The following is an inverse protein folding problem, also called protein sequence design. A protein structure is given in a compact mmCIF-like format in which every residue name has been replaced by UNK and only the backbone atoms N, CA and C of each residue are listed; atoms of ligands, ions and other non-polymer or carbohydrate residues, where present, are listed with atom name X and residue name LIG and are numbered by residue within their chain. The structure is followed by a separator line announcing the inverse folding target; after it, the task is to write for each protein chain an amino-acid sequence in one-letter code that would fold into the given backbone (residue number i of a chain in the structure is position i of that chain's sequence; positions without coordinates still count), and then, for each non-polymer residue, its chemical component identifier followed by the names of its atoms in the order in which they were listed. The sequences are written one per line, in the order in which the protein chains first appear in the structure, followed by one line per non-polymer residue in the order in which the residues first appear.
data_IF_926371375778
#
_entry.id   IF_926371375778
#
_cell.length_a   1.000
_cell.length_b   1.000
_cell.length_c   1.000
_cell.angle_alpha   90.00
_cell.angle_beta   90.00
_cell.angle_gamma   90.00
#
_symmetry.space_group_name_H-M   'P 1'
#
loop_
_entity.id
_entity.type
_entity.pdbx_description
1 polymer ?
#
# COMPACT_ATOMS: atom_id res chain seq x y z
N UNK A 1 -1.37 -1.90 25.56
CA UNK A 1 -0.28 -1.88 25.69
C UNK A 1 0.61 -2.81 24.10
N UNK A 2 0.14 -3.61 22.98
CA UNK A 2 0.43 -3.27 21.71
C UNK A 2 0.56 -1.72 20.95
N UNK A 3 -0.72 -1.42 21.68
CA UNK A 3 -1.29 -0.19 20.89
C UNK A 3 -0.36 1.01 21.20
N UNK A 4 0.18 1.07 22.71
CA UNK A 4 0.88 2.16 23.03
C UNK A 4 2.24 2.60 22.48
N UNK A 5 2.96 1.03 22.64
CA UNK A 5 4.16 0.84 21.95
C UNK A 5 4.38 1.09 20.58
N UNK A 6 3.82 1.12 19.77
CA UNK A 6 3.22 1.86 18.02
C UNK A 6 2.87 3.21 17.81
N UNK A 7 2.09 3.79 19.10
CA UNK A 7 1.71 5.32 19.36
C UNK A 7 3.59 5.91 19.60
N UNK A 8 4.20 5.50 20.68
CA UNK A 8 5.31 6.25 21.06
C UNK A 8 6.08 6.08 19.86
N UNK A 9 6.68 5.33 18.90
CA UNK A 9 7.51 5.65 18.24
C UNK A 9 7.51 6.47 16.88
N UNK A 10 5.58 6.83 15.83
CA UNK A 10 5.63 7.02 14.92
C UNK A 10 4.28 8.38 14.73
N UNK A 11 4.33 8.93 15.95
CA UNK A 11 3.00 10.01 15.73
C UNK A 11 2.10 9.66 14.95
N UNK A 12 1.54 8.66 14.78
CA UNK A 12 0.33 8.64 13.81
C UNK A 12 -0.53 7.43 13.96
N UNK A 13 -0.98 7.95 15.18
CA UNK A 13 -2.40 6.88 15.74
C UNK A 13 -3.45 6.32 14.69
N UNK A 14 -3.14 5.12 14.14
CA UNK A 14 -3.75 4.54 13.25
C UNK A 14 -5.35 4.28 13.37
N UNK A 15 -6.24 4.90 12.36
CA UNK A 15 -7.22 5.04 12.20
C UNK A 15 -7.47 3.56 11.69
N UNK A 16 -8.44 2.29 12.20
CA UNK A 16 -8.40 1.17 11.47
C UNK A 16 -9.36 1.11 10.20
N UNK A 17 -10.30 2.14 10.47
CA UNK A 17 -11.68 2.11 9.61
C UNK A 17 -10.55 2.54 8.07
N UNK A 18 -10.51 3.80 8.40
CA UNK A 18 -9.72 4.83 8.07
C UNK A 18 -8.79 4.28 6.73
N UNK A 19 -7.85 3.29 7.22
CA UNK A 19 -6.57 2.76 7.01
C UNK A 19 -6.91 1.77 6.01
N UNK A 20 -8.26 0.82 5.91
CA UNK A 20 -8.67 0.17 5.51
C UNK A 20 -9.43 0.88 4.09
N UNK A 21 -10.08 1.73 4.06
CA UNK A 21 -10.44 2.53 3.14
C UNK A 21 -9.44 2.99 2.16
N UNK A 22 -8.07 3.91 2.72
CA UNK A 22 -7.04 4.08 1.85
C UNK A 22 -6.72 3.20 1.15
N UNK A 23 -6.08 1.82 2.06
CA UNK A 23 -5.03 0.62 1.25
C UNK A 23 -6.58 0.03 0.18
N UNK A 24 -7.62 0.33 0.72
CA UNK A 24 -8.47 -0.26 -0.78
C UNK A 24 -8.23 0.70 -1.80
N UNK A 25 -8.06 2.05 -2.07
CA UNK A 25 -7.89 2.91 -2.72
C UNK A 25 -6.66 2.50 -3.40
N UNK A 26 -5.66 2.28 -2.68
CA UNK A 26 -4.44 1.59 -3.30
C UNK A 26 -4.33 0.89 -3.79
N UNK A 27 -5.26 -0.44 -3.49
CA UNK A 27 -5.37 -1.27 -4.26
C UNK A 27 -6.04 -1.15 -5.78
N UNK A 28 -7.09 -0.46 -5.58
CA UNK A 28 -8.13 -0.20 -6.79
C UNK A 28 -7.39 0.68 -7.58
N UNK A 29 -6.49 1.06 -7.50
CA UNK A 29 -5.42 2.02 -8.01
C UNK A 29 -4.34 1.08 -8.86
N UNK A 30 -3.76 0.38 -7.69
CA UNK A 30 -3.31 -0.82 -8.66
C UNK A 30 -4.02 -1.84 -9.68
N UNK A 31 -4.86 -2.28 -9.38
CA UNK A 31 -5.81 -2.86 -9.89
C UNK A 31 -5.94 -2.56 -11.20
N UNK A 32 -6.70 -0.90 -11.35
CA UNK A 32 -6.43 -0.39 -12.48
C UNK A 32 -5.60 -0.16 -13.78
N UNK A 33 -4.33 -0.05 -12.73
CA UNK A 33 -3.06 0.08 -13.55
C UNK A 33 -2.58 -1.36 -14.11
N UNK A 34 -2.91 -2.53 -12.95
CA UNK A 34 -2.45 -4.00 -14.09
C UNK A 34 -3.33 -4.32 -14.79
N UNK A 35 -4.41 -4.48 -14.57
CA UNK A 35 -5.47 -5.67 -15.30
C UNK A 35 -6.04 -6.61 -14.22
N UNK A 36 -5.23 -6.35 -12.63
CA UNK A 36 -5.14 -7.79 -11.84
C UNK A 36 -6.76 -7.15 -11.07
N UNK A 37 -7.75 -8.27 -10.82
CA UNK A 37 -8.73 -7.78 -10.07
C UNK A 37 -8.00 -7.55 -8.61
N UNK A 38 -9.00 -5.85 -8.26
CA UNK A 38 -8.68 -5.71 -6.81
C UNK A 38 -8.72 -6.87 -5.69
N UNK A 39 -9.83 -8.08 -5.47
CA UNK A 39 -9.99 -9.11 -4.72
C UNK A 39 -8.63 -10.09 -5.12
N UNK A 40 -8.05 -10.26 -6.13
CA UNK A 40 -6.84 -11.02 -6.22
C UNK A 40 -5.91 -10.04 -5.76
N UNK A 41 -5.29 -8.88 -5.87
CA UNK A 41 -4.67 -8.59 -5.14
C UNK A 41 -4.73 -8.56 -3.69
N UNK A 42 -5.96 -8.12 -2.89
CA UNK A 42 -6.06 -8.38 -1.90
C UNK A 42 -6.32 -9.98 -0.54
N UNK A 43 -6.35 -10.85 -1.44
CA UNK A 43 -6.86 -12.23 -1.18
C UNK A 43 -5.33 -12.56 -0.38
N UNK A 44 -5.48 -13.35 1.25
CA UNK A 44 -4.97 -13.92 1.51
C UNK A 44 -4.35 -15.53 1.37
N UNK A 45 -5.04 -15.86 0.09
CA UNK A 45 -4.87 -16.84 -0.36
C UNK A 45 -3.68 -17.20 -1.16
N UNK A 46 -3.10 -18.50 -1.35
CA UNK A 46 -2.17 -18.19 -2.95
C UNK A 46 -2.61 -17.92 -3.70
N UNK A 47 -1.87 -16.65 -4.78
CA UNK A 47 -2.19 -16.34 -5.62
C UNK A 47 -1.18 -16.71 -7.13
N UNK A 48 -1.64 -15.77 -8.22
CA UNK A 48 -0.70 -15.64 -9.06
C UNK A 48 0.23 -15.13 -8.84
N UNK A 49 1.71 -15.17 -9.48
CA UNK A 49 2.57 -14.19 -9.36
C UNK A 49 2.65 -12.97 -9.78
N UNK A 50 1.49 -12.15 -10.47
CA UNK A 50 0.70 -11.34 -11.37
C UNK A 50 0.04 -10.43 -9.90
N UNK A 51 -0.64 -11.18 -9.01
CA UNK A 51 -1.45 -10.70 -8.47
C UNK A 51 -0.52 -10.38 -7.27
N UNK A 52 0.57 -11.66 -6.93
CA UNK A 52 1.85 -11.06 -5.95
C UNK A 52 2.42 -9.58 -6.30
N UNK A 53 2.49 -9.64 -7.57
CA UNK A 53 3.44 -8.04 -7.94
C UNK A 53 2.75 -7.04 -8.03
N UNK A 54 1.21 -7.45 -8.01
CA UNK A 54 0.10 -5.84 -7.70
C UNK A 54 -0.11 -5.69 -6.60
N UNK A 55 0.47 -7.20 -5.56
CA UNK A 55 -0.05 -6.84 -4.20
C UNK A 55 1.65 -5.76 -3.37
N UNK A 56 2.23 -6.38 -4.49
CA UNK A 56 3.62 -5.84 -3.66
C UNK A 56 3.68 -3.90 -3.72
N UNK A 57 3.04 -3.96 -5.27
CA UNK A 57 3.30 -2.54 -6.09
C UNK A 57 2.16 -1.47 -4.73
N UNK A 58 1.32 -2.06 -4.56
CA UNK A 58 -0.21 -1.61 -3.68
C UNK A 58 0.64 -1.53 -2.12
N UNK A 59 1.51 -2.21 -1.43
CA UNK A 59 2.67 -1.80 -0.23
C UNK A 59 3.80 -0.90 -0.71
N UNK A 60 4.05 -0.79 -1.65
CA UNK A 60 5.18 0.00 -1.84
C UNK A 60 4.68 1.23 -1.68
N UNK A 61 3.62 1.87 -2.77
CA UNK A 61 2.89 3.06 -3.01
C UNK A 61 2.28 3.04 -1.72
N UNK A 62 2.05 3.01 -0.87
CA UNK A 62 1.43 2.60 0.51
C UNK A 62 3.01 3.09 1.56
N UNK A 63 3.67 2.59 1.60
CA UNK A 63 4.43 3.29 2.25
C UNK A 63 5.84 3.87 1.71
N UNK A 64 5.93 4.31 0.54
CA UNK A 64 6.55 5.19 0.07
C UNK A 64 6.14 6.68 -0.36
N UNK A 65 4.84 6.75 -0.89
CA UNK A 65 3.75 8.13 -1.29
C UNK A 65 3.13 8.43 -0.07
N UNK A 66 2.71 7.86 0.90
CA UNK A 66 1.59 8.09 2.05
C UNK A 66 2.68 7.96 2.85
N UNK A 67 4.02 7.63 3.29
CA UNK A 67 4.93 7.59 4.54
C UNK A 67 4.55 6.85 5.45
N UNK A 68 3.50 5.96 4.63
CA UNK A 68 3.17 4.67 6.37
C UNK A 68 4.46 3.90 6.84
N UNK A 69 4.34 3.83 7.85
CA UNK A 69 5.54 2.75 8.80
C UNK A 69 4.90 1.51 8.32
N UNK A 70 6.34 0.51 7.92
CA UNK A 70 5.49 -0.55 7.50
C UNK A 70 5.03 -1.42 8.19
N UNK A 71 5.00 -0.94 9.69
CA UNK A 71 4.24 -1.51 11.00
C UNK A 71 2.48 -1.74 10.12
N UNK A 72 2.06 -0.33 10.26
CA UNK A 72 0.80 0.68 9.70
C UNK A 72 0.36 -0.63 8.39
N UNK A 73 1.17 -0.49 7.69
CA UNK A 73 0.95 -0.99 6.23
C UNK A 73 0.91 -2.61 6.91
N UNK A 74 1.85 -3.24 7.37
CA UNK A 74 1.48 -4.85 7.55
C UNK A 74 -0.49 -4.60 8.42
N UNK A 75 -0.36 -4.36 8.91
CA UNK A 75 -1.77 -4.03 9.83
C UNK A 75 -3.11 -4.05 8.78
N UNK A 76 -2.50 -2.57 8.02
CA UNK A 76 -3.52 -2.61 7.10
C UNK A 76 -3.71 -3.64 5.77
N UNK A 77 -3.00 -4.24 5.43
CA UNK A 77 -2.78 -5.00 4.29
C UNK A 77 -3.32 -6.59 5.15
N UNK A 78 -3.24 -7.09 6.88
CA UNK A 78 -3.04 -7.98 7.46
C UNK A 78 -1.93 -8.92 6.53
N UNK A 79 -1.19 -8.47 6.13
CA UNK A 79 0.63 -9.37 5.96
C UNK A 79 1.17 -9.00 7.25
N UNK A 80 2.70 -9.89 7.59
CA UNK A 80 3.70 -10.11 8.48
C UNK A 80 4.55 -8.30 7.62
N UNK A 81 5.22 -7.85 8.80
CA UNK A 81 5.88 -6.65 8.67
C UNK A 81 7.05 -6.75 7.62
N UNK A 82 7.76 -8.42 7.36
CA UNK A 82 8.97 -8.72 6.83
C UNK A 82 8.15 -9.12 5.56
N UNK A 83 6.89 -9.38 5.35
CA UNK A 83 6.61 -9.25 4.10
C UNK A 83 6.33 -8.36 3.43
N UNK A 84 5.71 -6.90 3.91
CA UNK A 84 6.07 -5.74 3.23
C UNK A 84 6.99 -4.85 3.02
N UNK A 85 8.27 -5.59 4.12
CA UNK A 85 9.58 -4.97 3.93
C UNK A 85 10.48 -5.98 2.48
N UNK A 86 9.76 -7.21 2.61
CA UNK A 86 10.20 -8.23 1.08
C UNK A 86 9.79 -7.21 -0.03
N UNK A 87 8.33 -6.95 -0.44
CA UNK A 87 7.32 -6.42 -1.00
C UNK A 87 8.09 -5.06 -1.59
N UNK A 88 8.68 -3.91 -0.89
CA UNK A 88 9.04 -2.65 -0.84
C UNK A 88 10.84 -3.10 -1.98
N UNK A 89 11.69 -4.04 -1.23
CA UNK A 89 12.75 -4.18 -1.57
C UNK A 89 12.39 -4.81 -3.26
N UNK A 90 11.57 -5.41 -3.45
CA UNK A 90 10.79 -5.97 -4.92
C UNK A 90 10.31 -4.99 -6.09
N UNK A 91 10.13 -3.55 -5.47
CA UNK A 91 9.64 -3.14 -6.35
C UNK A 91 10.77 -1.77 -6.40
N UNK A 92 11.59 -1.76 -5.49
CA UNK A 92 12.85 -0.65 -5.51
C UNK A 92 13.96 -1.67 -6.81
N UNK A 93 14.20 -2.68 -6.52
CA UNK A 93 14.69 -3.42 -7.98
C UNK A 93 14.16 -3.45 -8.97
N UNK A 94 13.24 -3.23 -9.61
CA UNK A 94 12.41 -2.80 -10.27
C UNK A 94 12.40 -1.65 -11.18
N UNK A 95 12.21 -0.49 -10.24
CA UNK A 95 12.52 1.11 -10.36
C UNK A 95 14.31 0.99 -11.23
N UNK A 96 15.07 0.41 -10.92
CA UNK A 96 16.02 0.38 -12.52
C UNK A 96 15.79 0.25 -13.52
N UNK A 97 14.44 -0.24 -13.73
CA UNK A 97 14.03 -0.18 -15.62
C UNK A 97 13.29 1.24 -15.52
N UNK A 98 13.68 1.68 -16.51
CA UNK A 98 13.03 3.34 -16.38
C UNK A 98 11.86 3.17 -17.24
N UNK A 99 10.74 2.01 -17.57
CA UNK A 99 9.93 2.27 -18.61
C UNK A 99 9.01 1.86 -16.79
N UNK A 100 9.39 0.95 -16.08
CA UNK A 100 8.75 0.40 -15.07
C UNK A 100 8.46 1.74 -14.38
N UNK A 101 9.79 2.90 -13.50
CA UNK A 101 10.03 3.48 -13.16
C UNK A 101 8.50 4.70 -13.50
N UNK A 102 9.30 4.99 -14.46
CA UNK A 102 8.06 6.41 -14.96
C UNK A 102 6.84 5.88 -14.87
N UNK A 103 6.41 4.58 -14.79
CA UNK A 103 4.46 3.98 -14.63
C UNK A 103 4.01 4.22 -13.28
N UNK A 104 5.47 4.08 -12.58
CA UNK A 104 5.37 3.92 -11.20
C UNK A 104 4.96 5.42 -10.89
N UNK A 105 5.90 6.50 -11.30
CA UNK A 105 5.73 7.75 -10.65
C UNK A 105 4.36 8.46 -11.60
N UNK A 106 4.01 7.67 -12.10
CA UNK A 106 2.21 8.18 -12.24
C UNK A 106 1.20 7.92 -11.34
N UNK A 107 2.18 6.52 -10.90
CA UNK A 107 0.80 6.10 -10.12
C UNK A 107 1.06 6.93 -8.53
N UNK A 108 2.46 6.98 -8.15
CA UNK A 108 2.77 7.95 -7.34
C UNK A 108 1.67 9.73 -7.34
N UNK A 109 1.90 10.01 -8.24
CA UNK A 109 1.63 11.47 -8.25
C UNK A 109 -0.21 11.17 -8.50
N UNK A 110 -0.19 10.24 -9.40
CA UNK A 110 -1.91 9.93 -8.45
C UNK A 110 -2.08 9.97 -7.25
N UNK A 111 -1.48 8.74 -6.49
CA UNK A 111 -1.54 8.98 -5.14
C UNK A 111 -1.84 10.07 -4.26
N UNK A 112 -0.89 11.05 -4.61
CA UNK A 112 -0.29 11.95 -3.96
C UNK A 112 -1.78 12.70 -4.07
N UNK A 113 -3.00 12.69 -4.71
CA UNK A 113 -3.91 13.46 -4.95
C UNK A 113 -5.03 12.61 -3.62
N UNK A 114 -5.05 11.61 -3.36
CA UNK A 114 -5.91 11.26 -1.99
C UNK A 114 -6.53 11.79 -1.47
N UNK A 115 -7.79 12.27 -0.55
CA UNK A 115 -8.02 12.81 0.45
C UNK A 115 -7.51 12.39 1.78
N UNK A 116 -6.68 13.35 2.10
CA UNK A 116 -5.98 13.19 3.40
C UNK A 116 -7.17 12.98 4.48
N UNK A 117 -8.27 13.86 4.51
CA UNK A 117 -8.98 13.70 5.52
C UNK A 117 -10.71 13.28 5.16
N UNK A 118 -11.20 13.08 5.81
CA UNK A 118 -12.52 12.27 5.65
C UNK A 118 -13.28 13.71 5.80
N UNK A 119 -13.89 14.06 4.78
CA UNK A 119 -15.29 15.05 5.10
C UNK A 119 -16.61 14.70 5.14
N UNK A 120 -17.16 15.60 5.98
CA UNK A 120 -18.55 15.18 6.34
C UNK A 120 -19.16 16.06 5.15
N UNK A 121 -20.05 14.72 4.33
CA UNK A 121 -21.44 15.05 2.98
C UNK A 121 -22.12 15.97 3.92
N UNK A 122 -22.34 17.23 2.69
CA UNK A 122 -23.57 18.07 3.19
C UNK A 122 -24.91 17.47 3.12
#
# INVERSE_FOLDING_TARGET
MLVQALEDIWAITPDPRRDRLTVGFVTHLVSLATGVPAVEIATPKRASHTAVRARQLAIYLTHITLHWPLARVAFAFGRDRTTCGHACRKIEDLREDEAFDRRLCELEACLRQAPAHAQDLP
#
